data_IF_695795968291
#
_entry.id   IF_695795968291
#
_cell.length_a   1.000
_cell.length_b   1.000
_cell.length_c   1.000
_cell.angle_alpha   90.00
_cell.angle_beta   90.00
_cell.angle_gamma   90.00
#
_symmetry.space_group_name_H-M   'P 1'
#
loop_
_entity.id
_entity.type
_entity.pdbx_description
1 polymer ?
#
# COMPACT_ATOMS: atom_id res chain seq x y z
N UNK A 1 24.21 28.45 -26.43
CA UNK A 1 24.54 27.30 -25.05
C UNK A 1 22.91 27.68 -24.70
N UNK A 2 21.66 27.17 -25.31
CA UNK A 2 20.42 27.06 -24.50
C UNK A 2 20.35 26.26 -23.13
N UNK A 3 20.09 26.95 -22.21
CA UNK A 3 19.56 26.12 -21.12
C UNK A 3 18.75 25.04 -20.93
N UNK A 4 18.76 24.12 -20.25
CA UNK A 4 18.40 22.76 -19.67
C UNK A 4 16.93 22.88 -18.80
N UNK A 5 15.72 22.86 -19.42
CA UNK A 5 15.09 22.80 -18.53
C UNK A 5 15.64 22.27 -17.56
N UNK A 6 15.60 22.56 -16.31
CA UNK A 6 15.50 21.91 -15.01
C UNK A 6 13.83 21.03 -14.67
N UNK A 7 13.55 19.94 -14.33
CA UNK A 7 12.79 19.39 -13.95
C UNK A 7 12.53 20.17 -12.85
N UNK A 8 11.47 20.45 -12.86
CA UNK A 8 10.84 21.08 -10.97
C UNK A 8 10.65 19.54 -10.76
N UNK A 9 11.45 19.55 -9.45
CA UNK A 9 10.99 19.18 -8.68
C UNK A 9 9.77 18.43 -8.23
N UNK A 10 8.27 18.48 -8.04
CA UNK A 10 7.42 18.69 -7.66
C UNK A 10 7.45 18.11 -6.15
N UNK A 11 7.18 19.07 -5.60
CA UNK A 11 6.68 18.70 -3.90
C UNK A 11 6.40 17.38 -3.32
N UNK A 12 6.70 16.20 -2.45
CA UNK A 12 6.25 15.27 -2.34
C UNK A 12 4.74 15.57 -1.93
N UNK A 13 4.01 14.74 -1.94
CA UNK A 13 2.54 14.97 -1.53
C UNK A 13 1.60 14.49 -0.47
N UNK A 14 1.84 14.97 0.64
CA UNK A 14 1.57 14.75 1.48
C UNK A 14 0.11 13.77 2.11
N UNK A 15 -0.18 12.26 2.62
CA UNK A 15 -1.10 12.04 2.78
C UNK A 15 -1.52 11.66 4.62
N UNK A 16 -2.60 12.15 4.80
CA UNK A 16 -2.82 12.12 5.90
C UNK A 16 -3.65 10.37 6.35
N UNK A 17 -2.98 9.96 7.09
CA UNK A 17 -3.56 8.55 7.75
C UNK A 17 -4.03 8.67 9.20
N UNK A 18 -5.20 7.89 9.41
CA UNK A 18 -5.85 7.68 10.76
C UNK A 18 -5.74 6.14 11.10
N UNK A 19 -4.80 5.69 12.23
CA UNK A 19 -4.77 4.55 12.25
C UNK A 19 -5.24 4.24 13.72
N UNK A 20 -6.01 5.09 14.37
CA UNK A 20 -6.56 5.14 16.12
C UNK A 20 -7.83 3.95 15.96
N UNK A 21 -8.13 3.12 14.46
CA UNK A 21 -9.21 2.11 14.23
C UNK A 21 -8.11 1.21 14.44
N UNK A 22 -7.07 0.89 13.75
CA UNK A 22 -6.52 -0.14 13.68
C UNK A 22 -6.05 -1.06 14.91
N UNK A 23 -6.48 -0.74 16.08
CA UNK A 23 -6.41 -1.58 17.14
C UNK A 23 -4.89 -2.04 17.61
N UNK A 24 -4.77 -3.69 17.77
CA UNK A 24 -3.30 -3.59 17.64
C UNK A 24 -2.64 -3.88 16.83
N UNK A 25 -2.91 -3.19 15.76
CA UNK A 25 -2.16 -2.95 13.96
C UNK A 25 -1.48 -1.83 13.88
N UNK A 26 -1.80 -0.65 14.87
CA UNK A 26 -1.32 0.55 15.00
C UNK A 26 0.22 0.44 14.98
N UNK A 27 0.53 0.38 15.77
CA UNK A 27 2.15 0.19 15.35
C UNK A 27 2.68 -0.24 14.12
N UNK A 28 2.03 -1.22 13.68
CA UNK A 28 2.10 -2.00 12.19
C UNK A 28 2.01 -1.11 11.25
N UNK A 29 1.01 -0.32 11.55
CA UNK A 29 0.46 0.91 10.26
C UNK A 29 1.41 1.87 10.42
N UNK A 30 1.89 2.38 11.54
CA UNK A 30 3.11 3.54 11.59
C UNK A 30 4.41 2.60 10.96
N UNK A 31 4.96 2.10 11.14
CA UNK A 31 5.84 0.91 10.56
C UNK A 31 5.96 0.91 8.53
N UNK A 32 4.91 0.14 8.25
CA UNK A 32 4.22 0.39 7.19
C UNK A 32 4.52 1.89 6.15
N UNK A 33 3.80 2.62 7.36
CA UNK A 33 3.95 4.14 6.74
C UNK A 33 5.59 4.61 6.40
N UNK A 34 6.50 4.32 7.23
CA UNK A 34 7.90 4.23 6.93
C UNK A 34 8.59 3.80 6.48
N UNK A 35 8.38 2.51 5.80
CA UNK A 35 8.91 1.65 4.66
C UNK A 35 8.13 2.24 3.39
N UNK A 36 7.63 2.68 3.56
CA UNK A 36 6.67 3.50 2.18
C UNK A 36 7.27 4.75 2.23
N UNK A 37 7.77 5.56 2.64
CA UNK A 37 8.16 6.83 3.30
C UNK A 37 9.54 7.29 2.56
N UNK A 38 10.22 6.03 2.70
CA UNK A 38 11.80 5.56 2.53
C UNK A 38 11.69 5.03 1.03
N UNK A 39 10.61 4.30 0.71
CA UNK A 39 11.23 4.09 -0.37
C UNK A 39 10.79 4.20 -1.47
N UNK A 40 9.71 5.36 -1.51
CA UNK A 40 9.34 6.55 -2.64
C UNK A 40 9.75 7.77 -1.93
N UNK A 41 9.35 9.04 -2.85
CA UNK A 41 9.42 10.75 -3.05
C UNK A 41 8.80 11.30 -3.20
N UNK A 42 7.73 10.80 -4.25
CA UNK A 42 6.71 11.60 -4.71
C UNK A 42 5.73 11.73 -3.77
N UNK A 43 5.28 11.00 -2.54
CA UNK A 43 4.63 10.82 -1.78
C UNK A 43 4.84 10.59 -0.18
N UNK A 44 4.77 11.14 0.82
CA UNK A 44 4.81 11.15 2.08
C UNK A 44 3.25 10.83 3.29
N UNK A 45 3.76 9.57 3.85
CA UNK A 45 2.69 9.63 4.75
C UNK A 45 2.74 10.04 5.74
N UNK A 46 1.77 10.69 6.61
CA UNK A 46 2.03 11.01 8.25
C UNK A 46 1.08 10.67 8.65
N UNK A 47 1.19 10.21 9.91
CA UNK A 47 -0.30 10.27 10.86
C UNK A 47 -1.28 11.65 10.87
N UNK A 48 -2.04 11.22 11.09
CA UNK A 48 -3.22 12.64 11.22
C UNK A 48 -4.51 12.60 10.68
N UNK A 49 -5.15 13.76 11.52
CA UNK A 49 -6.34 13.88 11.09
C UNK A 49 -6.42 15.67 10.63
N UNK A 50 -7.30 15.83 9.53
CA UNK A 50 -8.21 15.19 8.60
C UNK A 50 -7.75 14.13 7.79
N UNK A 51 -8.17 12.88 8.00
CA UNK A 51 -7.12 11.68 7.10
C UNK A 51 -7.75 11.97 5.53
N UNK A 52 -6.68 11.36 4.69
CA UNK A 52 -7.33 10.67 3.19
C UNK A 52 -7.43 9.73 3.16
N UNK A 53 -6.65 8.65 4.21
CA UNK A 53 -7.47 7.80 4.33
C UNK A 53 -7.41 7.27 5.80
N UNK A 54 -8.17 5.99 6.01
CA UNK A 54 -8.43 5.44 7.50
C UNK A 54 -7.93 3.89 7.40
N UNK A 55 -7.09 3.32 8.43
CA UNK A 55 -6.76 2.35 8.72
C UNK A 55 -7.68 1.58 9.98
N UNK A 56 -8.15 0.51 10.22
CA UNK A 56 -9.27 -0.29 10.54
C UNK A 56 -8.55 -1.79 10.79
N UNK A 57 -8.64 -2.58 11.93
CA UNK A 57 -8.42 -3.88 12.38
C UNK A 57 -9.84 -4.40 11.99
N UNK A 58 -9.99 -5.44 11.61
CA UNK A 58 -10.80 -6.09 10.23
C UNK A 58 -10.89 -7.83 11.82
N UNK A 59 -11.90 -8.95 11.62
CA UNK A 59 -11.75 -10.35 11.84
C UNK A 59 -11.49 -10.79 10.57
N UNK A 60 -11.91 -10.29 9.42
CA UNK A 60 -11.63 -11.19 7.86
C UNK A 60 -10.17 -11.21 7.39
N UNK A 61 -10.37 -11.42 5.81
CA UNK A 61 -9.11 -11.02 4.95
C UNK A 61 -9.10 -9.05 5.17
N UNK A 62 -7.89 -9.05 5.23
CA UNK A 62 -7.09 -7.88 4.55
C UNK A 62 -7.61 -7.29 3.53
N UNK A 63 -7.72 -6.08 3.36
CA UNK A 63 -8.49 -5.57 2.24
C UNK A 63 -8.29 -4.02 2.40
N UNK A 64 -8.17 -3.14 0.71
CA UNK A 64 -8.30 -2.09 0.51
C UNK A 64 -9.53 -1.73 -0.31
N UNK A 65 -9.86 -0.61 0.09
CA UNK A 65 -10.68 0.63 -1.13
C UNK A 65 -10.19 1.38 -1.08
N UNK A 66 -9.66 1.93 -2.18
CA UNK A 66 -8.99 3.18 -2.84
C UNK A 66 -10.67 3.88 -3.47
N UNK A 67 -11.02 4.95 -2.92
CA UNK A 67 -11.80 6.23 -3.66
C UNK A 67 -10.81 6.46 -4.57
N UNK A 68 -10.03 7.02 -4.25
CA UNK A 68 -9.08 8.35 -5.45
C UNK A 68 -7.77 7.77 -4.77
N UNK A 69 -6.92 8.26 -5.78
CA UNK A 69 -5.42 8.54 -5.71
C UNK A 69 -5.26 8.91 -4.38
N UNK A 70 -4.90 8.40 -3.14
CA UNK A 70 -4.32 8.41 -1.97
C UNK A 70 -5.34 8.91 -0.97
N UNK A 71 -6.40 8.08 -1.17
CA UNK A 71 -7.66 8.55 -0.32
C UNK A 71 -7.99 7.01 -0.31
N UNK A 72 -9.00 6.55 0.93
CA UNK A 72 -9.73 5.46 0.91
C UNK A 72 -9.94 4.91 2.18
N UNK A 73 -9.99 3.48 2.27
CA UNK A 73 -9.69 2.57 3.55
C UNK A 73 -9.27 1.27 2.94
N UNK A 74 -8.40 0.96 4.50
CA UNK A 74 -7.54 -0.44 4.47
C UNK A 74 -7.96 -1.19 6.04
N UNK A 75 -8.02 -1.99 5.89
CA UNK A 75 -8.27 -3.20 6.92
C UNK A 75 -7.32 -4.37 6.92
N UNK A 76 -6.69 -4.24 8.10
CA UNK A 76 -5.69 -5.45 8.62
C UNK A 76 -6.60 -6.21 9.37
N UNK A 77 -6.81 -7.65 8.31
CA UNK A 77 -7.26 -8.42 8.53
C UNK A 77 -6.63 -9.76 10.03
N UNK A 78 -7.19 -10.19 10.95
CA UNK A 78 -7.10 -10.62 11.96
C UNK A 78 -6.73 -12.41 11.27
N UNK A 79 -7.79 -12.68 10.36
CA UNK A 79 -8.04 -13.69 9.69
C UNK A 79 -6.11 -14.35 9.40
N UNK A 80 -5.71 -13.18 8.07
CA UNK A 80 -4.58 -13.53 7.74
C UNK A 80 -3.60 -14.02 8.44
N UNK A 81 -3.59 -12.73 9.63
CA UNK A 81 -1.73 -12.91 10.72
C UNK A 81 -2.14 -14.09 11.84
N UNK A 82 -3.76 -14.48 12.04
CA UNK A 82 -3.95 -15.56 12.94
C UNK A 82 -3.19 -17.06 11.69
N UNK A 83 -3.76 -16.96 10.62
CA UNK A 83 -3.03 -18.06 9.40
C UNK A 83 -1.70 -18.07 9.02
N UNK A 84 -0.57 -16.93 10.01
CA UNK A 84 0.77 -16.92 9.93
C UNK A 84 1.36 -16.08 8.95
N UNK A 85 0.36 -15.30 7.94
CA UNK A 85 0.91 -14.02 7.37
C UNK A 85 1.25 -12.61 8.22
N UNK A 86 2.55 -12.38 7.73
CA UNK A 86 3.27 -11.20 8.25
C UNK A 86 2.46 -9.99 8.38
N UNK A 87 1.88 -9.22 9.44
CA UNK A 87 1.02 -8.36 9.71
C UNK A 87 1.67 -6.85 9.54
N UNK A 88 3.16 -6.65 9.04
CA UNK A 88 4.12 -5.68 8.30
C UNK A 88 3.81 -5.56 7.25
N UNK A 89 3.96 -6.99 6.25
CA UNK A 89 4.09 -7.42 5.04
C UNK A 89 2.50 -6.76 4.31
N UNK A 90 1.27 -7.55 5.11
CA UNK A 90 -0.28 -6.88 4.96
C UNK A 90 0.06 -5.36 5.31
N UNK A 91 0.01 -4.60 5.84
CA UNK A 91 -0.24 -3.29 6.10
C UNK A 91 0.64 -2.57 5.07
N UNK A 92 1.53 -3.31 4.76
CA UNK A 92 2.52 -2.24 3.69
C UNK A 92 1.67 -2.97 2.31
N UNK A 93 1.61 -3.52 2.19
CA UNK A 93 0.56 -3.98 0.68
C UNK A 93 -0.40 -3.63 0.78
N UNK A 94 -1.40 -3.22 1.93
CA UNK A 94 -2.93 -2.44 1.94
C UNK A 94 -2.27 -0.94 1.52
N UNK A 95 -1.87 -0.75 2.32
CA UNK A 95 -1.33 0.49 1.83
C UNK A 95 -1.04 1.18 0.16
N UNK A 96 -0.27 0.08 -0.63
CA UNK A 96 0.15 -0.19 -1.54
C UNK A 96 -1.33 0.48 -2.59
N UNK A 97 -2.06 -0.55 -2.27
CA UNK A 97 -3.36 -0.45 -3.21
C UNK A 97 -3.92 1.12 -3.13
N UNK A 98 -3.97 2.19 -1.72
CA UNK A 98 -4.31 3.45 -1.59
C UNK A 98 -3.38 4.33 -2.65
N UNK A 99 -1.89 3.84 -2.86
CA UNK A 99 -0.84 4.13 -3.52
C UNK A 99 -1.29 4.18 -5.07
N UNK A 100 -2.67 3.38 -5.31
CA UNK A 100 -2.34 3.38 -6.78
C UNK A 100 -2.04 2.12 -7.42
N UNK A 101 -1.52 0.92 -7.08
CA UNK A 101 -1.15 -0.30 -7.47
C UNK A 101 -2.04 -1.77 -7.12
N UNK A 102 -2.11 -2.36 -8.15
CA UNK A 102 -2.93 -3.66 -8.44
C UNK A 102 -2.46 -4.43 -7.65
N UNK A 103 -3.57 -5.59 -7.34
CA UNK A 103 -2.94 -6.87 -6.94
C UNK A 103 -2.21 -7.28 -8.30
N UNK A 104 -1.04 -8.14 -7.81
CA UNK A 104 -0.07 -8.96 -9.04
C UNK A 104 -0.42 -10.31 -8.79
N UNK A 105 -0.61 -10.97 -7.39
CA UNK A 105 -0.86 -12.40 -7.30
C UNK A 105 0.49 -12.64 -7.69
N UNK A 106 1.64 -12.53 -8.12
CA UNK A 106 3.01 -13.08 -8.90
C UNK A 106 3.25 -14.27 -7.71
N UNK A 107 2.80 -14.84 -6.57
CA UNK A 107 3.46 -15.65 -5.98
C UNK A 107 5.07 -15.27 -5.54
N UNK A 108 5.27 -14.23 -5.78
CA UNK A 108 6.88 -13.98 -5.72
C UNK A 108 6.78 -13.12 -4.23
N UNK A 109 7.78 -13.43 -3.03
CA UNK A 109 8.06 -12.70 -2.02
C UNK A 109 8.41 -11.52 -1.86
N UNK A 110 9.05 -11.39 -3.05
CA UNK A 110 9.91 -10.10 -3.70
C UNK A 110 8.64 -8.98 -4.70
N UNK A 111 7.80 -9.40 -4.63
CA UNK A 111 6.63 -8.59 -4.99
C UNK A 111 6.14 -7.92 -4.09
N UNK A 112 5.92 -6.67 -3.51
CA UNK A 112 4.97 -6.62 -2.12
C UNK A 112 3.27 -7.17 -2.85
N UNK A 113 3.23 -6.60 -4.26
CA UNK A 113 1.76 -6.47 -4.38
C UNK A 113 1.42 -8.29 -4.90
N UNK A 114 2.29 -8.77 -4.50
CA UNK A 114 2.13 -10.37 -4.73
C UNK A 114 0.98 -10.38 -3.22
N UNK A 115 0.76 -10.19 -2.20
CA UNK A 115 0.07 -10.06 -1.18
C UNK A 115 0.13 -11.51 -0.72
N UNK A 116 -1.15 -11.96 -0.62
CA UNK A 116 -1.07 -13.29 0.31
C UNK A 116 -0.38 -14.81 -0.69
N UNK A 117 -0.85 -14.55 -1.83
CA UNK A 117 0.01 -14.74 -2.88
C UNK A 117 0.91 -15.76 -2.32
N UNK A 118 2.14 -14.92 -2.26
CA UNK A 118 3.30 -15.08 -1.71
C UNK A 118 3.80 -16.58 -0.52
N UNK A 119 2.87 -16.86 0.20
CA UNK A 119 2.66 -17.64 0.76
C UNK A 119 3.17 -17.14 2.56
N UNK A 120 2.66 -17.96 3.98
CA UNK A 120 3.11 -17.76 5.08
C UNK A 120 4.64 -16.93 5.22
N UNK A 121 5.48 -18.08 4.45
CA UNK A 121 7.01 -17.84 4.97
C UNK A 121 7.38 -16.72 4.36
N UNK A 122 6.28 -16.24 3.21
CA UNK A 122 7.49 -14.45 2.88
C UNK A 122 6.90 -13.30 3.91
N UNK A 123 7.91 -12.73 4.58
CA UNK A 123 7.72 -12.11 5.26
C UNK A 123 7.99 -10.49 4.98
N UNK A 124 8.65 -10.70 3.71
CA UNK A 124 9.64 -9.41 3.15
C UNK A 124 8.27 -7.77 3.29
N UNK A 125 7.99 -6.75 3.83
CA UNK A 125 7.42 -6.25 3.53
C UNK A 125 7.67 -4.77 2.61
N UNK A 126 8.79 -5.14 1.73
CA UNK A 126 9.49 -4.05 1.09
C UNK A 126 9.09 -3.88 -0.55
N UNK A 127 8.15 -3.15 -1.06
CA UNK A 127 8.21 -2.66 -2.23
C UNK A 127 9.12 -3.02 -3.40
N UNK A 128 9.31 -4.04 -4.37
CA UNK A 128 10.14 -3.70 -4.99
C UNK A 128 10.60 -2.87 -6.08
N UNK A 129 11.64 -2.55 -7.23
CA UNK A 129 12.03 -1.64 -7.56
C UNK A 129 10.94 -1.13 -8.98
N UNK A 130 9.86 -1.89 -9.61
CA UNK A 130 9.13 -1.57 -10.44
C UNK A 130 7.84 -1.24 -9.68
N UNK A 131 7.28 -1.37 -8.64
CA UNK A 131 6.25 -1.01 -7.86
C UNK A 131 6.70 0.22 -7.49
N UNK A 132 7.87 0.86 -6.43
CA UNK A 132 7.99 1.75 -6.20
C UNK A 132 8.17 2.94 -7.39
N UNK A 133 8.70 2.25 -8.48
CA UNK A 133 8.68 3.15 -9.75
C UNK A 133 7.23 3.72 -10.65
N UNK A 134 6.23 3.21 -10.56
CA UNK A 134 4.72 2.94 -10.25
C UNK A 134 4.29 3.89 -9.43
N UNK A 135 4.33 3.54 -8.22
CA UNK A 135 4.21 4.72 -7.00
C UNK A 135 4.50 6.16 -7.40
N UNK A 136 6.00 6.25 -7.77
CA UNK A 136 6.12 7.53 -8.23
C UNK A 136 5.77 8.12 -9.31
N UNK A 137 5.15 7.48 -10.60
CA UNK A 137 5.34 8.05 -11.53
C UNK A 137 3.48 8.26 -11.29
N UNK A 138 2.63 7.46 -10.45
CA UNK A 138 0.87 7.98 -9.69
C UNK A 138 0.88 9.14 -8.99
N UNK A 139 2.23 9.70 -8.67
CA UNK A 139 2.02 11.01 -7.77
C UNK A 139 2.84 12.05 -8.17
N UNK A 140 4.04 11.80 -9.58
CA UNK A 140 4.51 12.66 -9.72
C UNK A 140 3.77 13.62 -10.98
N UNK A 141 2.76 13.93 -11.04
CA UNK A 141 2.22 15.04 -12.15
C UNK A 141 2.38 14.42 -13.43
N UNK A 142 2.29 13.53 -14.03
CA UNK A 142 2.11 12.62 -15.03
C UNK A 142 0.59 12.57 -15.45
N UNK A 143 0.28 12.79 -16.91
CA UNK A 143 -0.58 12.25 -16.79
C UNK A 143 -1.36 10.51 -16.81
N UNK A 144 -0.89 9.92 -15.87
CA UNK A 144 -1.03 8.33 -15.61
C UNK A 144 -2.21 8.15 -15.00
N UNK A 145 -2.98 7.13 -15.53
CA UNK A 145 -4.24 6.58 -14.71
C UNK A 145 -3.61 5.45 -14.30
N UNK A 146 -3.39 5.97 -12.54
CA UNK A 146 -3.34 4.32 -11.55
C UNK A 146 -3.76 3.21 -12.28
N UNK A 147 -3.09 2.06 -12.17
CA UNK A 147 -3.87 0.90 -12.76
C UNK A 147 -4.91 0.27 -10.95
N UNK A 148 -4.70 0.49 -10.69
CA UNK A 148 -6.49 0.39 -9.24
C UNK A 148 -7.54 0.96 -9.73
N UNK A 149 -8.54 -0.03 -9.72
CA UNK A 149 -9.72 0.93 -9.75
C UNK A 149 -10.37 1.67 -8.95
N UNK A 150 -10.98 2.76 -8.59
CA UNK A 150 -11.63 3.53 -7.63
C UNK A 150 -12.92 3.02 -7.01
N UNK A 151 -12.70 2.33 -5.80
CA UNK A 151 -14.20 1.98 -5.09
C UNK A 151 -14.34 0.54 -5.26
N UNK A 152 -13.31 -0.19 -6.19
CA UNK A 152 -13.33 -1.44 -5.99
C UNK A 152 -12.62 -1.90 -4.76
N UNK A 153 -12.70 -2.78 -4.18
CA UNK A 153 -12.60 -3.93 -2.77
C UNK A 153 -11.42 -4.77 -3.50
N UNK A 154 -10.53 -4.15 -2.90
CA UNK A 154 -8.72 -5.29 -3.04
C UNK A 154 -8.99 -6.32 -1.92
N UNK A 155 -9.49 -7.54 -1.65
CA UNK A 155 -8.77 -8.33 -0.90
C UNK A 155 -8.15 -9.25 -1.15
N UNK A 156 -6.75 -9.35 -0.60
CA UNK A 156 -6.14 -10.27 0.15
C UNK A 156 -5.98 -11.42 0.33
N UNK A 157 -6.69 -12.32 -0.22
CA UNK A 157 -7.38 -13.71 0.38
C UNK A 157 -6.43 -14.64 -0.41
N UNK A 158 -5.48 -15.39 0.65
CA UNK A 158 -5.06 -16.29 -0.32
C UNK A 158 -5.71 -17.74 -1.41
N UNK A 159 -5.09 -17.69 -2.58
CA UNK A 159 -5.72 -18.50 -3.37
C UNK A 159 -5.31 -19.64 -2.48
N UNK A 160 -7.17 -20.49 -2.69
CA UNK A 160 -7.18 -21.97 -1.90
C UNK A 160 -6.45 -22.97 -2.60
N UNK A 161 -5.60 -23.64 -1.81
CA UNK A 161 -4.73 -24.53 -2.28
C UNK A 161 -5.92 -25.89 -3.88
N UNK A 162 -5.50 -26.07 -5.24
CA UNK A 162 -6.05 -27.00 -5.88
C UNK A 162 -6.33 -28.02 -5.36
N UNK A 163 -7.04 -28.60 -5.26
CA UNK A 163 -7.92 -29.86 -4.55
C UNK A 163 -7.49 -30.41 -5.79
#
# INVERSE_FOLDING_TARGET
MSPVPQATATAARVLRYDASRAAEFRGVVDQAAQIWNSSVTSVQLVAGTPADFIVYADNGWPRAQPTSLGRGYVWIGRQATSQGHNSLRIATHEIGHILGLPDRRTGRCTDLMSGASAGTSCTNPNPNTAERAEVQRNFGGWLVTPQVEFNKIYEDRALEPAH
#
